data_IF_170621519887
#
_entry.id   IF_170621519887
#
_cell.length_a   1.000
_cell.length_b   1.000
_cell.length_c   1.000
_cell.angle_alpha   90.00
_cell.angle_beta   90.00
_cell.angle_gamma   90.00
#
_symmetry.space_group_name_H-M   'P 1'
#
loop_
_entity.id
_entity.type
_entity.pdbx_description
1 polymer ?
#
# COMPACT_ATOMS: atom_id res chain seq x y z
N UNK A 1 -14.21 -14.98 14.23
CA UNK A 1 -13.53 -15.73 13.14
C UNK A 1 -12.06 -16.08 13.53
N UNK A 2 -11.88 -17.24 13.53
CA UNK A 2 -10.45 -17.73 13.80
C UNK A 2 -9.55 -16.90 12.19
N UNK A 3 -7.79 -17.03 12.35
CA UNK A 3 -6.85 -16.63 11.32
C UNK A 3 -7.15 -18.23 10.71
N UNK A 4 -7.68 -19.37 11.53
CA UNK A 4 -7.50 -20.50 10.53
C UNK A 4 -8.76 -20.95 9.36
N UNK A 5 -10.11 -20.22 10.14
CA UNK A 5 -10.72 -20.31 9.53
C UNK A 5 -11.03 -19.13 8.35
N UNK A 6 -10.75 -17.76 8.79
CA UNK A 6 -9.96 -16.88 7.41
C UNK A 6 -9.37 -17.21 6.54
N UNK A 7 -8.37 -18.25 6.69
CA UNK A 7 -7.50 -18.48 5.70
C UNK A 7 -7.78 -20.19 4.78
N UNK A 8 -8.79 -20.72 5.70
CA UNK A 8 -9.07 -21.63 5.08
C UNK A 8 -10.06 -20.89 3.85
N UNK A 9 -11.03 -19.64 4.33
CA UNK A 9 -11.93 -19.21 3.00
C UNK A 9 -11.16 -18.85 1.56
N UNK A 10 -10.24 -18.34 1.77
CA UNK A 10 -8.63 -17.53 0.81
C UNK A 10 -7.61 -18.68 0.35
N UNK A 11 -8.08 -20.02 1.34
CA UNK A 11 -6.96 -20.72 0.47
C UNK A 11 -6.66 -20.92 -1.03
N UNK A 12 -7.42 -20.93 -1.60
CA UNK A 12 -7.52 -20.89 -3.34
C UNK A 12 -7.01 -19.84 -3.88
N UNK A 13 -7.15 -18.40 -3.48
CA UNK A 13 -5.89 -17.89 -3.50
C UNK A 13 -4.38 -17.46 -3.10
N UNK A 14 -4.19 -18.01 -2.18
CA UNK A 14 -2.67 -18.64 -2.01
C UNK A 14 -2.25 -19.70 -2.39
N UNK A 15 -2.65 -20.71 -2.26
CA UNK A 15 -2.51 -22.36 -2.99
C UNK A 15 -1.52 -21.89 -4.41
N UNK A 16 -2.46 -21.28 -5.03
CA UNK A 16 -1.75 -20.87 -6.42
C UNK A 16 -0.50 -20.39 -6.66
N UNK A 17 -0.56 -18.97 -5.83
CA UNK A 17 0.71 -17.85 -5.85
C UNK A 17 2.03 -18.31 -4.98
N UNK A 18 1.70 -19.20 -3.51
CA UNK A 18 2.81 -19.20 -2.65
C UNK A 18 4.14 -19.89 -3.62
N UNK A 19 3.74 -21.19 -4.65
CA UNK A 19 4.77 -21.97 -5.01
C UNK A 19 5.87 -20.78 -5.80
N UNK A 20 5.41 -19.75 -6.35
CA UNK A 20 6.28 -18.38 -7.18
C UNK A 20 6.59 -17.89 -6.52
N UNK A 21 6.49 -17.26 -4.84
CA UNK A 21 7.16 -16.49 -4.15
C UNK A 21 8.79 -16.86 -3.94
N UNK A 22 9.21 -15.58 -4.60
CA UNK A 22 10.76 -15.48 -3.95
C UNK A 22 10.84 -16.42 -5.00
N UNK A 23 10.48 -16.77 -6.35
CA UNK A 23 11.40 -17.55 -7.62
C UNK A 23 10.65 -16.98 -8.60
N UNK A 24 12.15 -16.92 -9.26
CA UNK A 24 12.08 -16.14 -11.03
C UNK A 24 11.15 -17.37 -11.54
N UNK A 25 10.27 -16.63 -12.01
CA UNK A 25 9.06 -17.39 -12.53
C UNK A 25 8.79 -16.87 -14.03
N UNK A 26 8.39 -17.43 -14.82
CA UNK A 26 7.74 -16.98 -16.64
C UNK A 26 6.82 -16.13 -16.26
N UNK A 27 6.43 -14.46 -16.56
CA UNK A 27 5.17 -13.54 -16.85
C UNK A 27 4.37 -14.60 -17.24
N UNK A 28 3.78 -15.73 -18.22
CA UNK A 28 2.93 -16.04 -18.39
C UNK A 28 2.20 -16.93 -17.30
N UNK A 29 3.09 -17.49 -16.65
CA UNK A 29 2.77 -18.97 -15.45
C UNK A 29 2.06 -17.78 -14.42
N UNK A 30 3.11 -17.02 -14.02
CA UNK A 30 2.27 -16.00 -13.03
C UNK A 30 1.06 -15.48 -13.79
N UNK A 31 0.71 -14.88 -14.35
CA UNK A 31 -0.74 -14.77 -15.24
C UNK A 31 -1.57 -15.73 -14.98
N UNK A 32 -1.18 -16.78 -15.41
CA UNK A 32 -2.33 -18.41 -15.60
C UNK A 32 -2.44 -18.63 -14.08
N UNK A 33 -1.47 -18.59 -13.41
CA UNK A 33 -1.30 -19.06 -11.57
C UNK A 33 -3.13 -17.80 -11.03
N UNK A 34 -2.72 -16.67 -11.28
CA UNK A 34 -3.58 -15.74 -11.13
C UNK A 34 -5.19 -16.08 -11.55
N UNK A 35 -5.46 -16.39 -13.07
CA UNK A 35 -6.45 -16.57 -13.40
C UNK A 35 -7.18 -18.18 -12.97
N UNK A 36 -6.49 -18.94 -12.41
CA UNK A 36 -6.75 -20.57 -12.34
C UNK A 36 -7.22 -19.67 -10.53
N UNK A 37 -6.80 -19.12 -9.95
CA UNK A 37 -7.37 -19.28 -8.67
C UNK A 37 -8.27 -17.74 -8.95
N UNK A 38 -8.50 -17.21 -9.80
CA UNK A 38 -10.01 -16.20 -9.81
C UNK A 38 -11.01 -17.32 -10.52
N UNK A 39 -10.33 -18.07 -11.50
CA UNK A 39 -11.98 -19.13 -11.45
C UNK A 39 -11.94 -20.16 -10.94
N UNK A 40 -11.14 -20.32 -9.69
CA UNK A 40 -11.70 -21.10 -8.69
C UNK A 40 -12.48 -20.47 -7.47
N UNK A 41 -12.07 -19.36 -7.41
CA UNK A 41 -13.47 -18.25 -6.58
C UNK A 41 -14.39 -18.48 -7.08
N UNK A 42 -14.49 -18.46 -8.18
CA UNK A 42 -15.85 -17.62 -8.91
C UNK A 42 -16.43 -16.96 -8.44
N UNK A 43 -16.13 -15.50 -8.56
CA UNK A 43 -16.40 -14.25 -7.98
C UNK A 43 -17.39 -13.63 -8.70
N UNK A 44 -19.21 -13.21 -8.78
CA UNK A 44 -19.72 -12.60 -9.12
C UNK A 44 -19.38 -11.61 -10.59
N UNK A 45 -18.25 -10.67 -9.76
CA UNK A 45 -17.49 -9.75 -10.82
C UNK A 45 -16.06 -9.88 -10.29
N UNK A 46 -15.16 -9.67 -11.15
CA UNK A 46 -13.62 -9.26 -11.35
C UNK A 46 -13.31 -8.42 -11.71
N UNK A 47 -12.62 -7.31 -11.16
CA UNK A 47 -11.99 -6.17 -11.85
C UNK A 47 -10.59 -6.42 -11.62
N UNK A 48 -9.47 -5.84 -12.35
CA UNK A 48 -8.37 -5.79 -12.69
C UNK A 48 -7.42 -4.85 -12.73
N UNK A 49 -6.72 -4.21 -11.11
CA UNK A 49 -5.84 -2.97 -11.49
C UNK A 49 -4.76 -3.36 -11.55
N UNK A 50 -3.78 -2.65 -12.88
CA UNK A 50 -2.28 -2.72 -12.58
C UNK A 50 -1.26 -1.70 -12.73
N UNK A 51 -0.31 -2.20 -11.52
CA UNK A 51 0.29 -1.16 -11.16
C UNK A 51 1.53 -0.85 -11.35
N UNK A 52 2.24 -0.45 -13.17
CA UNK A 52 3.90 -0.49 -13.35
C UNK A 52 4.28 0.59 -13.35
N UNK A 53 5.94 0.37 -13.92
CA UNK A 53 7.02 1.56 -13.98
C UNK A 53 6.11 2.12 -15.19
N UNK A 54 6.49 3.49 -15.77
CA UNK A 54 6.24 4.12 -16.97
C UNK A 54 7.64 3.77 -17.92
N UNK A 55 8.69 3.08 -17.47
CA UNK A 55 9.67 2.63 -18.12
C UNK A 55 9.32 1.53 -19.56
N UNK A 56 9.36 2.13 -20.68
CA UNK A 56 9.40 0.95 -21.87
C UNK A 56 9.39 -0.49 -21.64
N UNK A 57 9.99 -0.88 -20.91
CA UNK A 57 10.56 -2.08 -20.81
C UNK A 57 9.87 -3.15 -19.91
N UNK A 58 8.47 -2.10 -19.22
CA UNK A 58 7.65 -2.81 -18.43
C UNK A 58 6.41 -3.28 -19.51
N UNK A 59 6.41 -3.18 -20.65
CA UNK A 59 5.59 -3.23 -21.61
C UNK A 59 5.49 -4.90 -22.03
N UNK A 60 6.32 -5.83 -21.99
CA UNK A 60 5.80 -7.60 -21.69
C UNK A 60 5.19 -8.19 -20.37
N UNK A 61 5.51 -7.44 -19.23
CA UNK A 61 4.45 -7.60 -18.46
C UNK A 61 3.20 -7.32 -18.34
N UNK A 62 3.00 -6.18 -18.85
CA UNK A 62 1.71 -5.64 -19.41
C UNK A 62 0.99 -6.17 -20.12
N UNK A 63 1.28 -6.36 -21.36
CA UNK A 63 0.77 -7.46 -22.37
C UNK A 63 0.59 -8.73 -21.68
N UNK A 64 1.37 -9.73 -20.70
CA UNK A 64 1.49 -10.79 -20.90
C UNK A 64 0.22 -10.81 -19.80
N UNK A 65 0.05 -10.01 -18.84
CA UNK A 65 -1.13 -9.94 -17.39
C UNK A 65 -2.13 -9.82 -18.37
N UNK A 66 -1.93 -8.53 -19.37
CA UNK A 66 -3.45 -8.31 -19.90
C UNK A 66 -4.13 -10.01 -20.91
N UNK A 67 -2.81 -10.86 -21.53
CA UNK A 67 -3.22 -11.93 -22.51
C UNK A 67 -3.69 -12.91 -21.44
N UNK A 68 -2.54 -13.10 -20.45
CA UNK A 68 -3.51 -14.19 -19.59
C UNK A 68 -4.09 -14.20 -18.54
N UNK A 69 -4.78 -13.12 -17.91
CA UNK A 69 -4.99 -12.69 -16.83
C UNK A 69 -6.85 -11.98 -17.30
N UNK A 70 -6.51 -10.51 -18.00
CA UNK A 70 -7.59 -9.21 -17.84
C UNK A 70 -8.62 -10.26 -18.85
N UNK A 71 -8.45 -10.47 -19.82
CA UNK A 71 -8.87 -11.04 -21.66
C UNK A 71 -9.87 -12.14 -20.71
N UNK A 72 -9.36 -12.95 -19.63
CA UNK A 72 -10.70 -13.77 -19.24
C UNK A 72 -11.64 -13.28 -17.90
N UNK A 73 -11.75 -12.67 -17.43
CA UNK A 73 -11.58 -12.28 -15.81
C UNK A 73 -12.32 -11.23 -16.28
N UNK A 74 -11.85 -10.50 -16.68
CA UNK A 74 -12.37 -8.67 -16.47
C UNK A 74 -14.08 -8.38 -17.42
N UNK A 75 -14.26 -7.77 -16.76
CA UNK A 75 -15.79 -6.90 -17.74
C UNK A 75 -15.10 -6.80 -19.07
N UNK A 76 -16.19 -6.99 -20.04
CA UNK A 76 -16.25 -6.10 -21.34
C UNK A 76 -16.07 -4.88 -21.08
N UNK A 77 -14.98 -4.41 -21.71
CA UNK A 77 -15.38 -2.90 -22.05
C UNK A 77 -15.90 -2.12 -22.95
N UNK A 78 -15.69 -2.37 -24.69
CA UNK A 78 -16.15 -2.16 -25.28
C UNK A 78 -16.24 -3.88 -26.34
N UNK A 79 -17.08 -3.69 -27.52
CA UNK A 79 -16.83 -4.84 -28.77
C UNK A 79 -15.32 -6.05 -28.15
N UNK A 80 -15.72 -7.11 -27.81
CA UNK A 80 -14.57 -8.20 -27.21
C UNK A 80 -13.58 -7.48 -26.30
N UNK A 81 -13.18 -6.47 -26.68
CA UNK A 81 -12.62 -5.64 -25.94
C UNK A 81 -12.55 -5.93 -24.17
N UNK A 82 -11.19 -6.27 -23.30
CA UNK A 82 -11.29 -5.93 -21.82
C UNK A 82 -9.54 -5.36 -21.71
N UNK A 83 -10.13 -4.50 -20.37
CA UNK A 83 -8.78 -3.76 -19.77
C UNK A 83 -8.90 -3.97 -18.66
N UNK A 84 -7.52 -3.72 -17.96
CA UNK A 84 -6.93 -3.75 -16.82
C UNK A 84 -7.16 -1.94 -16.44
N UNK A 85 -7.41 -1.31 -15.54
CA UNK A 85 -7.29 0.11 -15.27
C UNK A 85 -6.06 0.21 -14.65
N UNK A 86 -5.48 0.67 -15.87
CA UNK A 86 -3.73 0.86 -15.52
C UNK A 86 -2.90 2.16 -14.49
N UNK A 87 -2.30 2.40 -14.43
CA UNK A 87 -1.54 3.79 -13.57
C UNK A 87 0.09 2.86 -14.11
N UNK A 88 0.88 4.15 -14.42
CA UNK A 88 2.00 4.11 -14.81
C UNK A 88 3.03 4.97 -14.44
N UNK A 89 3.69 5.24 -13.32
CA UNK A 89 4.61 6.14 -12.98
C UNK A 89 5.93 5.92 -12.79
N UNK A 90 6.27 6.85 -11.78
CA UNK A 90 8.16 6.96 -11.67
C UNK A 90 8.18 5.82 -10.44
N UNK A 91 8.85 4.46 -10.80
CA UNK A 91 9.15 3.65 -9.82
C UNK A 91 8.16 2.79 -9.29
N UNK A 92 6.92 2.79 -10.25
CA UNK A 92 5.68 1.70 -10.02
C UNK A 92 4.89 2.01 -8.81
N UNK A 93 5.23 3.44 -8.43
CA UNK A 93 4.63 3.55 -7.06
C UNK A 93 2.84 3.63 -6.87
N UNK A 94 2.58 3.07 -5.94
CA UNK A 94 1.73 3.45 -5.88
C UNK A 94 0.49 4.82 -5.30
N UNK A 95 -0.53 5.32 -6.05
CA UNK A 95 -0.96 6.33 -5.56
C UNK A 95 -2.05 6.25 -5.25
N UNK A 96 -1.65 7.05 -3.93
CA UNK A 96 -3.41 7.14 -2.83
C UNK A 96 -4.55 7.73 -3.53
N UNK A 97 -5.58 7.18 -3.63
CA UNK A 97 -6.94 7.16 -4.20
C UNK A 97 -7.16 6.23 -5.54
N UNK A 98 -6.28 5.55 -5.71
CA UNK A 98 -6.22 4.75 -7.37
C UNK A 98 -6.94 3.78 -6.89
N UNK A 99 -7.07 2.72 -5.69
CA UNK A 99 -7.87 2.09 -4.88
C UNK A 99 -9.38 2.12 -5.14
N UNK A 100 -9.92 2.67 -4.54
CA UNK A 100 -11.34 3.14 -4.29
C UNK A 100 -11.85 3.89 -6.14
N UNK A 101 -11.33 4.72 -6.70
CA UNK A 101 -11.36 4.80 -8.50
C UNK A 101 -11.35 3.59 -9.06
N UNK A 102 -10.86 2.43 -9.17
CA UNK A 102 -10.83 0.98 -9.91
C UNK A 102 -11.73 0.23 -8.91
N UNK A 103 -12.46 0.35 -7.63
CA UNK A 103 -13.43 -0.24 -6.85
C UNK A 103 -14.38 0.56 -7.61
N UNK A 104 -14.78 1.68 -7.44
CA UNK A 104 -16.02 2.27 -8.22
C UNK A 104 -15.77 2.12 -9.77
N UNK A 105 -14.80 1.52 -10.59
CA UNK A 105 -15.05 1.54 -11.95
C UNK A 105 -15.51 0.53 -12.27
N UNK A 106 -14.83 -0.59 -11.63
CA UNK A 106 -15.60 -1.61 -11.65
C UNK A 106 -17.01 -2.12 -10.45
N UNK A 107 -17.26 -1.57 -10.04
CA UNK A 107 -18.67 -1.93 -9.39
C UNK A 107 -19.81 -2.26 -10.51
N UNK A 108 -20.51 -2.98 -9.76
CA UNK A 108 -21.61 -4.19 -10.29
C UNK A 108 -23.29 -3.45 -9.96
N UNK A 109 -23.81 -2.93 -10.79
CA UNK A 109 -25.56 -3.48 -10.55
C UNK A 109 -25.88 -4.72 -10.93
N UNK A 110 -25.27 -5.71 -9.67
CA UNK A 110 -25.89 -6.69 -9.32
C UNK A 110 -26.85 -6.72 -8.01
N UNK A 111 -27.93 -7.68 -7.85
CA UNK A 111 -28.82 -7.50 -6.62
C UNK A 111 -27.94 -7.79 -5.59
N UNK A 112 -28.41 -7.85 -4.46
CA UNK A 112 -28.30 -7.69 -2.76
C UNK A 112 -27.63 -9.23 -2.70
N UNK A 113 -26.40 -8.80 -2.40
CA UNK A 113 -25.82 -10.03 -1.79
C UNK A 113 -24.62 -10.63 -2.69
N UNK A 114 -24.26 -9.85 -3.96
CA UNK A 114 -23.06 -10.54 -4.91
C UNK A 114 -22.07 -9.71 -4.06
N UNK A 115 -20.42 -10.16 -4.01
CA UNK A 115 -19.58 -9.58 -3.97
C UNK A 115 -18.48 -9.17 -5.34
N UNK A 116 -17.27 -8.12 -5.21
CA UNK A 116 -16.77 -8.10 -6.37
C UNK A 116 -15.35 -8.60 -5.90
N UNK A 117 -14.53 -9.29 -6.56
CA UNK A 117 -13.20 -9.17 -6.59
C UNK A 117 -12.49 -8.48 -7.23
N UNK A 118 -11.20 -7.88 -6.49
CA UNK A 118 -10.41 -6.35 -7.06
C UNK A 118 -9.50 -7.10 -6.98
N UNK A 119 -8.90 -7.57 -8.59
CA UNK A 119 -7.39 -7.87 -8.21
C UNK A 119 -6.39 -6.30 -8.37
N UNK A 120 -5.28 -6.42 -7.71
CA UNK A 120 -4.49 -5.49 -7.81
C UNK A 120 -3.08 -6.16 -7.99
N UNK A 121 -2.44 -5.59 -9.26
CA UNK A 121 -1.21 -6.69 -9.48
C UNK A 121 -0.32 -5.32 -9.12
N UNK A 122 1.05 -5.29 -8.37
CA UNK A 122 1.46 -4.26 -8.39
C UNK A 122 2.80 -4.87 -8.87
N UNK A 123 3.91 -4.01 -9.87
CA UNK A 123 5.09 -4.12 -10.15
C UNK A 123 6.40 -3.45 -9.63
N UNK A 124 7.38 -3.79 -9.27
CA UNK A 124 8.51 -2.97 -9.23
C UNK A 124 9.36 -3.41 -10.55
N UNK A 125 9.98 -2.89 -11.16
CA UNK A 125 11.25 -4.03 -11.94
C UNK A 125 12.79 -3.54 -12.06
N UNK A 126 13.54 -4.30 -12.27
CA UNK A 126 14.93 -4.19 -12.44
C UNK A 126 15.44 -5.26 -13.55
N UNK A 127 16.67 -4.16 -13.80
CA UNK A 127 16.84 -4.85 -15.25
C UNK A 127 18.20 -5.61 -15.23
N UNK A 128 18.32 -6.95 -16.12
CA UNK A 128 19.34 -7.99 -16.06
C UNK A 128 20.09 -8.53 -17.25
N UNK A 129 21.24 -8.07 -16.77
CA UNK A 129 22.04 -8.05 -17.75
C UNK A 129 22.73 -10.07 -17.24
N UNK A 130 23.43 -10.54 -18.78
CA UNK A 130 24.10 -11.74 -18.21
C UNK A 130 25.59 -11.39 -18.81
N UNK A 131 26.84 -11.78 -17.85
CA UNK A 131 27.75 -11.89 -18.34
C UNK A 131 29.13 -13.03 -17.73
N UNK A 132 30.23 -13.38 -17.93
CA UNK A 132 30.94 -14.02 -17.65
C UNK A 132 31.07 -14.54 -16.48
N UNK A 133 31.53 -13.61 -15.40
CA UNK A 133 30.44 -13.66 -14.19
C UNK A 133 29.63 -14.10 -13.15
N UNK A 134 28.20 -14.33 -14.06
CA UNK A 134 26.72 -14.56 -13.97
C UNK A 134 25.80 -13.36 -14.01
N UNK A 135 25.04 -12.86 -13.51
CA UNK A 135 23.77 -12.54 -13.48
C UNK A 135 24.15 -10.92 -12.99
N UNK A 136 24.02 -10.01 -13.79
CA UNK A 136 23.81 -8.39 -13.00
C UNK A 136 22.91 -7.98 -12.63
N UNK A 137 22.46 -6.90 -11.92
CA UNK A 137 21.18 -6.62 -11.47
C UNK A 137 21.30 -5.05 -11.50
N UNK A 138 20.37 -4.47 -12.21
CA UNK A 138 19.96 -2.95 -12.29
C UNK A 138 20.53 -2.17 -13.67
N UNK A 139 20.80 -2.88 -14.26
CA UNK A 139 21.02 -2.06 -15.98
C UNK A 139 20.92 -3.13 -16.89
N UNK A 140 20.73 -2.59 -17.99
CA UNK A 140 19.47 -3.02 -19.38
C UNK A 140 20.76 -2.11 -20.71
N UNK A 141 21.15 -2.98 -21.72
CA UNK A 141 21.29 -2.52 -22.94
C UNK A 141 20.10 -1.90 -23.82
N UNK A 142 19.79 -0.85 -24.03
CA UNK A 142 18.91 -0.11 -24.48
C UNK A 142 19.42 0.82 -25.48
N UNK A 143 19.24 0.71 -26.88
CA UNK A 143 19.61 1.53 -28.08
C UNK A 143 20.88 1.27 -28.46
N UNK A 144 21.74 -0.25 -28.14
CA UNK A 144 23.11 0.13 -28.18
C UNK A 144 23.76 0.68 -26.80
N UNK A 145 23.32 1.07 -25.75
CA UNK A 145 23.84 1.76 -25.09
C UNK A 145 23.40 1.32 -23.35
N UNK A 146 24.09 1.00 -22.20
CA UNK A 146 23.52 0.41 -21.00
C UNK A 146 23.23 1.65 -20.40
N UNK A 147 21.88 1.43 -19.75
CA UNK A 147 21.16 2.07 -18.89
C UNK A 147 20.46 1.67 -17.67
N UNK A 148 20.31 2.18 -16.53
CA UNK A 148 20.03 1.86 -15.45
C UNK A 148 18.52 1.61 -15.44
N UNK A 149 17.81 0.29 -14.66
CA UNK A 149 16.25 0.35 -14.29
C UNK A 149 16.61 -0.80 -13.02
N UNK A 150 15.75 0.30 -12.65
CA UNK A 150 14.34 0.92 -12.81
C UNK A 150 15.18 2.63 -12.51
N UNK A 151 15.33 3.16 -13.28
CA UNK A 151 16.03 4.48 -13.05
C UNK A 151 15.06 5.84 -11.75
N UNK A 152 13.82 5.20 -12.03
CA UNK A 152 13.17 6.13 -11.08
C UNK A 152 13.53 5.43 -9.37
N UNK A 153 13.78 3.69 -9.10
CA UNK A 153 13.98 4.03 -7.73
C UNK A 153 15.85 4.02 -7.69
N UNK A 154 16.56 4.16 -8.92
CA UNK A 154 18.25 4.07 -8.28
C UNK A 154 18.43 5.77 -7.92
N UNK A 155 17.77 6.88 -8.95
CA UNK A 155 17.73 7.95 -8.58
C UNK A 155 16.83 8.27 -7.13
N UNK A 156 16.08 7.50 -6.64
CA UNK A 156 15.76 7.65 -5.39
C UNK A 156 16.71 7.43 -3.76
N UNK A 157 17.46 5.93 -4.71
CA UNK A 157 18.57 5.56 -3.58
C UNK A 157 19.61 6.80 -4.03
N UNK A 158 20.31 7.25 -5.03
CA UNK A 158 21.38 8.26 -5.03
C UNK A 158 20.83 9.90 -4.37
N UNK A 159 19.65 9.81 -3.43
CA UNK A 159 19.25 10.76 -2.87
C UNK A 159 18.64 11.69 -3.33
N UNK A 160 18.18 11.67 -4.54
CA UNK A 160 17.41 12.64 -5.34
C UNK A 160 15.78 13.37 -4.06
N UNK A 161 15.50 14.68 -5.04
CA UNK A 161 14.74 15.19 -4.09
C UNK A 161 13.97 16.03 -4.36
N UNK A 162 13.23 14.82 -5.47
CA UNK A 162 12.22 15.28 -6.34
C UNK A 162 11.38 14.71 -5.66
N UNK A 163 9.90 15.18 -6.21
CA UNK A 163 8.42 14.80 -4.90
C UNK A 163 8.68 13.14 -4.90
N UNK A 164 8.66 12.65 -6.34
CA UNK A 164 8.43 10.96 -6.56
C UNK A 164 9.49 10.37 -4.95
N UNK A 165 10.55 10.83 -5.23
CA UNK A 165 11.50 10.31 -4.59
C UNK A 165 11.84 10.63 -3.04
N UNK A 166 11.06 11.52 -2.79
CA UNK A 166 10.46 11.87 -1.22
C UNK A 166 9.51 10.93 -0.63
N UNK A 167 8.45 10.66 -1.36
CA UNK A 167 7.04 10.01 -1.57
C UNK A 167 8.06 8.39 -1.10
N UNK A 168 8.72 7.84 -1.77
CA UNK A 168 9.91 6.84 -1.51
C UNK A 168 10.21 6.49 -0.33
N UNK A 169 11.18 7.82 -0.15
CA UNK A 169 11.73 7.85 0.94
C UNK A 169 10.53 7.79 2.14
N UNK A 170 9.90 8.40 2.62
CA UNK A 170 8.59 8.17 3.30
C UNK A 170 8.26 6.71 3.59
N UNK A 171 7.90 5.68 2.17
CA UNK A 171 7.97 4.71 2.28
C UNK A 171 8.97 4.12 2.82
N UNK A 172 10.03 3.91 2.55
CA UNK A 172 11.08 3.53 3.00
C UNK A 172 11.60 3.13 4.42
N UNK A 173 11.00 4.44 5.31
CA UNK A 173 11.74 4.98 6.17
C UNK A 173 10.63 4.33 7.31
N UNK A 174 9.57 3.58 6.99
CA UNK A 174 7.93 3.44 7.40
C UNK A 174 8.20 2.47 8.47
N UNK A 175 7.30 1.89 9.48
CA UNK A 175 7.26 1.11 10.01
C UNK A 175 8.02 0.10 11.17
N UNK A 176 9.25 0.83 11.08
CA UNK A 176 10.12 0.99 12.21
C UNK A 176 12.00 0.44 12.24
N UNK A 177 11.73 0.61 10.48
CA UNK A 177 12.76 -0.70 9.76
C UNK A 177 13.69 0.97 8.79
N UNK A 178 14.64 1.00 9.18
CA UNK A 178 15.36 1.81 8.01
C UNK A 178 16.25 0.82 6.81
N UNK A 179 15.27 0.42 6.02
CA UNK A 179 15.22 -0.20 4.38
C UNK A 179 16.85 0.01 4.05
N UNK A 180 16.78 1.32 3.81
CA UNK A 180 17.98 1.93 3.20
C UNK A 180 19.24 1.92 3.95
N UNK A 181 19.19 2.12 4.99
CA UNK A 181 21.04 1.75 5.60
C UNK A 181 20.71 0.41 6.02
N UNK A 182 19.92 -0.44 5.81
CA UNK A 182 19.82 -2.70 5.64
C UNK A 182 20.23 -2.69 4.04
N UNK A 183 19.91 -2.13 3.13
CA UNK A 183 19.89 -2.45 1.59
C UNK A 183 21.49 -2.37 1.67
N UNK A 184 22.06 -1.41 2.02
CA UNK A 184 23.64 -1.14 1.65
C UNK A 184 24.40 -2.45 2.73
N UNK A 185 24.28 -3.26 3.54
CA UNK A 185 24.33 -4.59 3.70
C UNK A 185 24.37 -5.82 3.00
N UNK A 186 23.17 -5.68 1.98
CA UNK A 186 23.21 -6.43 0.80
C UNK A 186 24.49 -6.54 -0.06
N UNK A 187 24.92 -8.23 -0.51
CA UNK A 187 25.50 -8.02 -1.59
C UNK A 187 25.39 -7.02 -2.89
N UNK A 188 26.52 -6.51 -3.15
CA UNK A 188 25.80 -5.20 -4.13
C UNK A 188 25.52 -5.40 -5.77
N UNK A 189 25.83 -7.28 -5.83
CA UNK A 189 25.30 -7.72 -7.28
C UNK A 189 23.87 -7.93 -6.71
N UNK A 190 23.34 -8.00 -5.56
CA UNK A 190 22.00 -8.19 -5.57
C UNK A 190 21.18 -7.13 -4.96
N UNK A 191 21.86 -5.59 -4.38
CA UNK A 191 21.12 -4.57 -4.10
C UNK A 191 19.90 -4.33 -5.09
N UNK A 192 20.57 -4.19 -6.30
CA UNK A 192 19.17 -3.55 -7.34
C UNK A 192 17.74 -4.37 -6.90
N UNK A 193 17.93 -5.67 -7.37
CA UNK A 193 16.79 -6.58 -7.25
C UNK A 193 16.60 -6.45 -5.61
N UNK A 194 17.35 -6.57 -3.87
CA UNK A 194 16.55 -6.40 -3.50
C UNK A 194 15.55 -4.91 -2.83
N UNK A 195 16.27 -3.84 -3.68
CA UNK A 195 15.17 -2.45 -3.72
C UNK A 195 14.20 -2.59 -4.46
N UNK A 196 14.50 -2.68 -5.58
CA UNK A 196 12.82 -3.57 -6.76
C UNK A 196 11.60 -4.69 -5.53
N UNK A 197 12.44 -5.81 -4.86
CA UNK A 197 11.64 -6.27 -3.91
C UNK A 197 10.82 -5.25 -2.82
N UNK A 198 11.58 -4.91 -2.03
CA UNK A 198 11.13 -3.84 -1.00
C UNK A 198 10.34 -3.11 -1.34
N UNK A 199 10.68 -2.43 -2.87
CA UNK A 199 9.42 -1.49 -4.01
C UNK A 199 7.94 -1.91 -3.62
N UNK A 200 8.20 -3.09 -4.08
CA UNK A 200 6.97 -3.93 -4.50
C UNK A 200 6.33 -4.09 -3.52
N UNK A 201 7.06 -4.53 -2.21
CA UNK A 201 6.42 -5.24 -0.95
C UNK A 201 5.64 -3.63 0.00
N UNK A 202 6.54 -2.82 -0.39
CA UNK A 202 6.33 -1.44 0.31
C UNK A 202 4.70 -0.73 -0.64
N UNK A 203 4.64 -1.04 -1.80
CA UNK A 203 3.72 -0.37 -2.85
C UNK A 203 2.60 -1.22 -2.62
N UNK A 204 2.40 -2.58 -2.54
CA UNK A 204 1.58 -3.00 -2.15
C UNK A 204 0.92 -2.88 -0.83
N UNK A 205 2.04 -2.55 0.17
CA UNK A 205 1.28 -2.38 1.54
C UNK A 205 0.65 -0.77 1.61
N UNK A 206 0.88 -0.25 0.73
CA UNK A 206 0.31 1.15 0.52
C UNK A 206 -0.98 1.10 0.17
N UNK A 207 -1.37 -0.26 -1.00
CA UNK A 207 -2.52 -0.54 -1.50
C UNK A 207 -3.50 -1.40 -0.25
N UNK A 208 -3.03 -2.06 0.47
CA UNK A 208 -3.53 -2.65 1.46
C UNK A 208 -4.38 -1.83 2.53
N UNK A 209 -3.27 -0.67 2.72
CA UNK A 209 -3.89 0.37 4.08
C UNK A 209 -4.68 1.24 3.68
N UNK A 210 -4.81 1.61 2.24
CA UNK A 210 -6.02 1.80 1.43
C UNK A 210 -7.05 1.35 1.41
N UNK A 211 -7.08 0.10 1.45
CA UNK A 211 -8.43 -1.07 1.12
C UNK A 211 -9.14 -1.47 2.87
N UNK A 212 -7.91 -1.06 3.79
CA UNK A 212 -7.68 -0.99 5.08
C UNK A 212 -9.28 0.07 5.56
N UNK A 213 -8.60 1.27 4.70
CA UNK A 213 -9.37 2.54 5.86
C UNK A 213 -10.94 2.91 5.08
N UNK A 214 -11.06 2.53 3.79
CA UNK A 214 -11.58 2.59 2.18
C UNK A 214 -13.19 1.91 2.97
N UNK A 215 -14.06 2.68 2.79
CA UNK A 215 -15.62 1.75 3.03
C UNK A 215 -16.05 1.56 0.88
N UNK A 216 -15.93 0.84 0.76
CA UNK A 216 -16.22 0.36 -1.02
C UNK A 216 -17.90 0.36 -1.03
N UNK A 217 -18.13 0.70 -2.22
CA UNK A 217 -20.00 0.71 -2.45
C UNK A 217 -20.38 -0.37 -2.70
N UNK A 218 -19.87 -1.40 -2.90
CA UNK A 218 -20.21 -3.09 -3.04
C UNK A 218 -19.36 -3.15 -1.89
N UNK A 219 -19.85 -4.82 -1.73
CA UNK A 219 -19.37 -5.93 -0.86
C UNK A 219 -18.04 -6.46 -1.59
N UNK A 220 -16.37 -6.10 -1.17
CA UNK A 220 -15.55 -6.36 -2.18
C UNK A 220 -14.51 -7.23 -1.19
N UNK A 221 -13.25 -8.02 -2.47
CA UNK A 221 -12.09 -8.45 -1.96
C UNK A 221 -11.50 -7.88 -2.61
N UNK A 222 -10.49 -7.54 -1.96
CA UNK A 222 -9.57 -7.19 -2.32
C UNK A 222 -7.99 -8.44 -2.70
N UNK A 223 -7.73 -8.66 -3.70
CA UNK A 223 -6.12 -9.42 -4.03
C UNK A 223 -5.41 -8.64 -4.54
N UNK A 224 -4.64 -8.73 -3.60
CA UNK A 224 -3.04 -6.85 -4.08
C UNK A 224 -1.70 -8.07 -4.35
N UNK A 225 -0.97 -8.57 -5.24
CA UNK A 225 -0.66 -8.98 -5.74
C UNK A 225 1.21 -8.59 -6.34
N UNK A 226 2.19 -8.42 -5.05
CA UNK A 226 3.17 -7.32 -5.33
C UNK A 226 4.67 -8.38 -6.25
N UNK A 227 4.98 -8.03 -7.25
CA UNK A 227 5.72 -8.87 -8.21
C UNK A 227 7.49 -7.83 -8.26
N UNK A 228 8.44 -8.24 -9.08
CA UNK A 228 9.22 -7.26 -9.59
C UNK A 228 9.62 -8.13 -10.66
N UNK A 229 9.40 -7.53 -12.05
CA UNK A 229 9.48 -7.55 -13.12
C UNK A 229 11.28 -7.72 -13.95
N UNK A 230 11.53 -8.81 -13.94
CA UNK A 230 13.45 -8.88 -14.38
C UNK A 230 13.12 -9.17 -15.59
N UNK A 231 13.75 -7.42 -16.39
CA UNK A 231 13.76 -7.00 -17.72
C UNK A 231 15.20 -7.51 -18.51
N UNK A 232 15.02 -8.49 -19.35
CA UNK A 232 16.27 -8.98 -20.14
C UNK A 232 16.07 -9.11 -21.28
N UNK A 233 17.48 -9.25 -22.56
CA UNK A 233 17.14 -9.14 -23.24
C UNK A 233 16.60 -10.14 -24.27
N UNK A 234 16.14 -11.58 -23.39
CA UNK A 234 15.19 -12.14 -23.71
C UNK A 234 14.28 -12.35 -22.96
N UNK A 235 13.13 -13.20 -23.13
CA UNK A 235 11.76 -12.64 -22.33
C UNK A 235 11.78 -12.59 -20.80
N UNK A 236 11.04 -11.35 -20.93
CA UNK A 236 11.17 -11.14 -18.99
C UNK A 236 10.20 -12.31 -18.25
N UNK A 237 11.01 -12.00 -16.89
CA UNK A 237 10.01 -13.09 -16.11
C UNK A 237 10.21 -12.22 -14.98
N UNK A 238 9.16 -12.74 -13.58
CA UNK A 238 8.88 -12.34 -12.69
C UNK A 238 9.06 -13.06 -11.15
N UNK A 239 9.64 -12.06 -10.26
CA UNK A 239 9.64 -12.84 -9.06
C UNK A 239 8.60 -12.34 -8.75
N UNK A 240 7.62 -13.22 -8.07
CA UNK A 240 5.99 -12.43 -6.85
C UNK A 240 6.91 -12.38 -5.47
N UNK A 241 6.83 -11.55 -4.91
CA UNK A 241 6.89 -11.20 -3.34
C UNK A 241 5.94 -11.67 -2.35
N UNK A 242 4.57 -11.24 -2.74
CA UNK A 242 4.09 -11.73 -1.89
C UNK A 242 2.16 -11.73 -2.31
N UNK A 243 1.31 -12.00 -1.51
CA UNK A 243 -0.27 -11.92 -1.84
C UNK A 243 -0.65 -10.88 -0.63
N UNK A 244 -1.91 -10.66 -0.21
CA UNK A 244 -2.74 -9.87 0.61
C UNK A 244 -4.33 -10.17 -0.05
N UNK A 245 -4.96 -10.40 1.21
CA UNK A 245 -6.06 -10.68 0.92
C UNK A 245 -6.51 -9.36 1.88
N UNK A 246 -7.64 -8.99 1.59
CA UNK A 246 -8.62 -7.60 2.42
C UNK A 246 -9.97 -7.80 1.93
N UNK A 247 -11.12 -8.62 3.20
CA UNK A 247 -12.01 -8.89 2.71
C UNK A 247 -13.02 -7.82 3.27
N UNK A 248 -13.98 -6.79 2.93
CA UNK A 248 -14.25 -5.71 2.92
C UNK A 248 -16.42 -6.03 2.64
N UNK A 249 -16.65 -7.52 2.66
CA UNK A 249 -17.68 -7.71 2.17
C UNK A 249 -18.61 -7.41 3.16
N UNK A 250 -18.53 -7.46 4.43
CA UNK A 250 -19.42 -7.25 6.00
C UNK A 250 -18.23 -6.45 6.84
N UNK A 251 -19.07 -6.42 8.21
CA UNK A 251 -18.43 -5.94 9.90
C UNK A 251 -17.12 -6.69 9.64
N UNK A 252 -17.24 -8.35 9.59
CA UNK A 252 -15.98 -8.57 10.25
C UNK A 252 -14.67 -8.50 8.91
N UNK A 253 -14.03 -7.89 9.07
CA UNK A 253 -12.71 -7.49 8.39
C UNK A 253 -11.60 -8.84 8.30
N UNK A 254 -10.76 -9.20 7.30
CA UNK A 254 -9.87 -10.33 7.36
C UNK A 254 -8.87 -9.43 6.59
N UNK A 255 -7.94 -9.52 7.20
CA UNK A 255 -6.82 -8.94 6.16
C UNK A 255 -5.54 -10.24 6.47
N UNK A 256 -5.05 -10.51 5.32
CA UNK A 256 -4.32 -11.45 5.27
C UNK A 256 -2.90 -11.06 3.90
N UNK A 257 -1.74 -11.54 4.60
CA UNK A 257 -0.49 -11.78 3.61
C UNK A 257 0.15 -12.83 3.80
N UNK A 258 0.97 -13.50 2.56
CA UNK A 258 1.34 -14.47 2.96
C UNK A 258 2.95 -13.93 1.02
N UNK A 259 4.42 -13.75 2.19
CA UNK A 259 5.27 -14.24 1.40
C UNK A 259 6.14 -13.14 1.91
N UNK A 260 7.15 -12.48 1.14
CA UNK A 260 8.69 -12.09 1.53
C UNK A 260 8.60 -11.38 2.54
N UNK A 261 9.36 -11.19 3.58
CA UNK A 261 9.42 -9.62 4.83
C UNK A 261 9.86 -8.84 3.81
N UNK A 262 10.16 -7.31 4.61
CA UNK A 262 10.77 -6.10 3.75
C UNK A 262 11.68 -5.83 4.09
N UNK A 263 12.58 -6.37 5.26
CA UNK A 263 14.17 -6.14 5.93
C UNK A 263 14.54 -7.36 5.03
N UNK A 264 15.92 -6.18 3.93
CA UNK A 264 16.45 -6.98 3.12
C UNK A 264 17.22 -7.62 3.59
N UNK A 265 18.07 -7.61 4.80
CA UNK A 265 18.87 -8.03 5.97
C UNK A 265 18.52 -9.81 6.36
N UNK A 266 17.14 -9.98 5.67
CA UNK A 266 17.25 -11.27 5.82
C UNK A 266 16.64 -12.34 4.78
N UNK A 267 16.92 -11.55 3.44
CA UNK A 267 17.21 -12.21 2.45
C UNK A 267 18.37 -13.21 1.73
N UNK A 268 18.19 -14.05 1.62
CA UNK A 268 18.80 -15.31 1.27
C UNK A 268 18.92 -15.63 -0.38
N UNK A 269 19.89 -14.92 -1.57
CA UNK A 269 19.65 -15.18 -2.72
C UNK A 269 20.06 -16.59 -3.08
N UNK A 270 19.38 -17.31 -4.20
CA UNK A 270 20.33 -18.26 -4.76
C UNK A 270 19.98 -18.65 -6.20
N UNK A 271 20.92 -19.06 -7.46
CA UNK A 271 20.60 -19.46 -8.59
C UNK A 271 20.42 -20.63 -8.45
N UNK A 272 19.85 -21.14 -9.33
CA UNK A 272 19.71 -22.43 -9.39
C UNK A 272 19.23 -22.39 -11.47
N UNK A 273 19.37 -23.59 -11.46
CA UNK A 273 19.25 -23.89 -13.27
C UNK A 273 18.70 -22.11 -13.56
N UNK A 274 19.57 -21.53 -13.90
CA UNK A 274 18.98 -19.90 -14.46
C UNK A 274 18.56 -19.55 -14.12
N UNK A 275 18.07 -19.37 -13.16
CA UNK A 275 16.77 -19.01 -12.21
C UNK A 275 17.16 -18.06 -10.84
N UNK A 276 16.50 -16.51 -10.39
CA UNK A 276 16.76 -16.62 -9.57
C UNK A 276 15.78 -17.19 -8.37
N UNK A 277 16.09 -17.29 -6.90
CA UNK A 277 15.56 -17.64 -5.83
C UNK A 277 15.82 -16.50 -4.58
N UNK A 278 14.66 -16.43 -4.14
CA UNK A 278 15.01 -15.47 -2.83
C UNK A 278 13.99 -16.16 -1.42
N UNK A 279 14.58 -16.14 -0.58
CA UNK A 279 14.15 -17.09 0.74
C UNK A 279 14.22 -15.68 1.94
N UNK A 280 13.50 -16.49 2.92
CA UNK A 280 13.56 -15.88 3.80
C UNK A 280 12.57 -16.09 5.63
N UNK A 281 13.32 -15.90 6.49
CA UNK A 281 12.83 -16.39 8.01
C UNK A 281 11.39 -16.37 7.65
N UNK A 282 10.59 -16.02 7.30
CA UNK A 282 8.85 -15.44 7.13
C UNK A 282 8.39 -16.46 6.15
N UNK A 283 8.86 -16.83 5.02
CA UNK A 283 7.73 -18.19 4.66
C UNK A 283 7.77 -19.45 5.25
N UNK A 284 6.73 -20.09 4.27
CA UNK A 284 5.69 -20.22 3.66
C UNK A 284 4.67 -19.21 4.91
N UNK A 285 4.51 -18.85 5.77
CA UNK A 285 3.70 -18.41 7.04
C UNK A 285 2.65 -17.77 6.05
N UNK A 286 1.42 -17.68 7.24
CA UNK A 286 0.19 -17.06 6.29
C UNK A 286 0.21 -15.76 7.80
N UNK A 287 -0.07 -14.88 7.46
CA UNK A 287 0.18 -13.40 8.82
C UNK A 287 -0.89 -12.85 8.66
N UNK A 288 -1.28 -11.91 9.58
CA UNK A 288 -2.37 -11.16 9.27
C UNK A 288 -1.86 -9.76 9.37
N UNK A 289 -2.02 -9.26 7.98
CA UNK A 289 -1.72 -8.03 7.48
C UNK A 289 -1.87 -6.71 8.70
N UNK A 290 -0.69 -6.36 8.89
CA UNK A 290 -0.53 -4.54 9.75
C UNK A 290 -1.98 -4.08 9.85
N UNK A 291 -1.79 -3.31 10.91
CA UNK A 291 -3.40 -2.59 11.06
C UNK A 291 -2.18 -0.72 11.31
N UNK A 292 -1.90 -0.19 10.83
CA UNK A 292 -0.99 0.86 11.20
C UNK A 292 -1.72 1.87 11.99
N UNK A 293 -2.96 2.49 11.89
CA UNK A 293 -3.47 2.75 13.17
C UNK A 293 -3.65 2.39 14.45
N UNK A 294 -3.67 0.84 14.50
CA UNK A 294 -3.41 0.68 15.85
C UNK A 294 -2.21 0.41 15.98
N UNK A 295 -1.39 0.26 15.16
CA UNK A 295 0.15 0.23 15.53
C UNK A 295 0.63 1.42 16.04
N UNK A 296 0.04 2.58 15.20
CA UNK A 296 0.79 4.13 15.59
C UNK A 296 0.05 4.57 17.31
N UNK A 297 -1.36 4.46 17.10
CA UNK A 297 -1.54 4.36 18.60
C UNK A 297 -0.99 3.84 20.13
N UNK A 298 -0.78 2.30 19.24
CA UNK A 298 -0.08 1.51 20.74
C UNK A 298 1.05 2.07 20.88
N UNK A 299 2.23 2.28 19.75
CA UNK A 299 3.58 2.96 20.39
C UNK A 299 3.23 4.73 21.11
N UNK A 300 2.29 5.11 20.62
CA UNK A 300 1.85 6.25 21.15
C UNK A 300 1.62 6.50 22.13
N UNK A 301 0.70 5.23 23.10
CA UNK A 301 -0.12 4.82 23.88
C UNK A 301 1.14 4.33 25.05
N UNK A 302 2.00 3.79 24.43
CA UNK A 302 3.22 2.79 25.36
C UNK A 302 4.63 4.23 26.04
N UNK A 303 4.43 4.83 25.02
CA UNK A 303 5.34 6.15 25.53
C UNK A 303 5.25 7.37 26.26
N UNK A 304 3.85 7.51 26.49
CA UNK A 304 3.18 8.56 28.36
C UNK A 304 3.84 9.61 28.03
N UNK A 305 4.48 10.09 26.90
CA UNK A 305 5.21 11.27 27.14
C UNK A 305 4.25 12.71 26.65
N UNK A 306 3.62 12.07 25.35
CA UNK A 306 2.65 13.27 24.78
C UNK A 306 1.30 13.52 25.69
N UNK A 307 1.40 14.50 26.68
CA UNK A 307 0.51 14.83 27.60
C UNK A 307 -0.58 15.59 26.37
N UNK A 308 -1.93 15.77 26.39
CA UNK A 308 -2.61 16.34 25.55
C UNK A 308 -2.88 17.76 26.43
N UNK A 309 -2.88 18.96 25.53
CA UNK A 309 -2.65 20.08 25.94
C UNK A 309 -3.78 20.58 26.90
N UNK A 310 -3.59 21.35 28.26
CA UNK A 310 -4.92 21.66 29.19
C UNK A 310 -5.32 23.13 28.79
N UNK A 311 -4.84 23.58 27.64
CA UNK A 311 -5.05 24.97 27.37
C UNK A 311 -6.60 25.58 27.64
N UNK A 312 -6.51 26.73 28.66
CA UNK A 312 -8.17 26.80 28.55
C UNK A 312 -8.70 27.78 27.29
N UNK A 313 -8.16 27.79 26.49
CA UNK A 313 -8.80 28.44 25.29
C UNK A 313 -9.22 27.23 24.37
N UNK A 314 -8.76 26.36 24.39
CA UNK A 314 -9.12 25.07 23.64
C UNK A 314 -10.16 24.54 24.40
N UNK A 315 -10.55 24.35 25.88
CA UNK A 315 -11.33 24.38 27.23
C UNK A 315 -12.62 24.94 27.01
N UNK A 316 -12.06 26.64 26.61
CA UNK A 316 -13.55 27.10 26.43
C UNK A 316 -14.31 26.93 25.12
N UNK A 317 -13.85 26.74 24.13
CA UNK A 317 -14.30 26.73 22.74
C UNK A 317 -15.28 25.20 22.90
N UNK A 318 -14.43 24.68 23.30
CA UNK A 318 -15.33 22.99 23.64
C UNK A 318 -16.04 22.90 24.78
N UNK A 319 -16.30 23.46 25.74
CA UNK A 319 -17.76 24.01 26.82
C UNK A 319 -18.42 24.47 25.70
N UNK A 320 -18.07 25.24 25.04
CA UNK A 320 -19.47 26.23 24.49
C UNK A 320 -20.10 24.89 23.27
N UNK A 321 -19.01 23.90 22.88
CA UNK A 321 -19.47 23.23 21.85
C UNK A 321 -20.53 22.00 22.61
N UNK A 322 -20.34 21.74 23.80
CA UNK A 322 -21.59 20.72 24.49
C UNK A 322 -22.87 21.11 24.29
N UNK A 323 -22.97 22.86 24.28
CA UNK A 323 -24.36 23.41 24.34
C UNK A 323 -25.08 23.56 22.89
N UNK A 324 -23.90 23.31 22.30
CA UNK A 324 -24.51 23.28 20.71
C UNK A 324 -24.40 21.89 19.69
N UNK A 325 -24.05 20.44 20.60
CA UNK A 325 -23.25 19.54 19.32
C UNK A 325 -24.76 19.07 18.92
N UNK A 326 -25.65 19.20 18.65
CA UNK A 326 -26.63 18.93 18.21
C UNK A 326 -26.98 19.65 16.13
N UNK A 327 -26.33 20.90 16.04
CA UNK A 327 -26.03 21.55 15.10
C UNK A 327 -24.97 21.10 14.31
N UNK A 328 -25.19 20.80 13.16
CA UNK A 328 -24.04 20.17 11.91
C UNK A 328 -23.07 21.26 11.74
N UNK A 329 -23.47 22.88 11.67
CA UNK A 329 -22.81 24.10 10.69
C UNK A 329 -21.74 24.12 12.40
N UNK A 330 -22.92 24.79 13.80
CA UNK A 330 -22.07 24.88 14.96
C UNK A 330 -20.69 23.63 15.18
N UNK A 331 -21.00 22.75 14.87
CA UNK A 331 -19.98 21.46 15.35
C UNK A 331 -18.77 21.59 13.73
N UNK A 332 -18.80 22.27 12.95
CA UNK A 332 -18.20 22.22 11.93
C UNK A 332 -17.38 23.79 12.06
N UNK A 333 -17.84 25.00 12.46
CA UNK A 333 -17.17 25.85 12.64
C UNK A 333 -16.40 25.67 13.66
N UNK A 334 -17.01 25.14 14.98
CA UNK A 334 -16.02 24.57 16.01
C UNK A 334 -14.96 24.39 16.25
N UNK A 335 -15.19 22.98 15.40
CA UNK A 335 -14.06 22.00 14.98
C UNK A 335 -12.97 23.33 13.73
N UNK A 336 -13.53 23.62 12.92
CA UNK A 336 -12.58 24.23 12.49
C UNK A 336 -11.54 25.98 13.02
N UNK A 337 -12.76 26.39 14.64
CA UNK A 337 -11.59 26.91 15.50
C UNK A 337 -10.43 26.51 16.07
N UNK A 338 -10.99 24.79 16.64
CA UNK A 338 -9.98 24.07 17.11
C UNK A 338 -8.98 23.93 16.48
N UNK A 339 -8.84 23.14 15.92
CA UNK A 339 -7.79 22.95 14.77
C UNK A 339 -6.40 23.51 15.21
N UNK A 340 -6.61 24.56 14.46
CA UNK A 340 -5.99 25.81 14.35
C UNK A 340 -4.89 25.49 15.68
N UNK A 341 -5.97 25.77 17.00
CA UNK A 341 -5.33 26.14 18.29
C UNK A 341 -4.67 24.50 18.33
N UNK A 342 -4.92 24.05 18.39
CA UNK A 342 -4.34 22.55 18.47
C UNK A 342 -2.91 22.19 17.74
N UNK A 343 -2.98 22.85 16.26
CA UNK A 343 -1.42 23.06 15.56
C UNK A 343 -0.81 23.71 16.49
N UNK A 344 -0.96 24.93 16.85
CA UNK A 344 -0.11 25.69 17.51
C UNK A 344 0.31 25.22 19.44
N UNK A 345 -0.66 24.54 19.61
CA UNK A 345 -0.33 24.11 21.47
C UNK A 345 0.25 22.50 20.93
N UNK A 346 -0.47 22.03 20.65
CA UNK A 346 0.41 20.14 20.34
C UNK A 346 0.13 19.19 19.64
N UNK A 347 0.52 20.33 17.81
CA UNK A 347 0.39 20.00 16.81
C UNK A 347 0.49 18.07 16.98
N UNK A 348 1.76 17.51 17.46
CA UNK A 348 1.98 15.77 17.33
C UNK A 348 0.81 15.04 18.28
N UNK A 349 0.61 15.85 19.05
CA UNK A 349 -0.35 14.99 20.29
C UNK A 349 -2.05 14.81 19.41
N UNK A 350 -2.48 16.12 18.48
CA UNK A 350 -3.29 16.44 18.13
C UNK A 350 -3.25 15.63 16.54
N UNK A 351 -2.75 15.05 15.87
CA UNK A 351 -2.58 14.74 14.31
C UNK A 351 -2.36 13.25 15.05
N UNK A 352 -1.30 12.64 16.32
CA UNK A 352 -1.82 11.31 16.55
C UNK A 352 -3.09 10.95 16.82
N UNK A 353 -3.70 11.62 17.70
CA UNK A 353 -4.96 11.42 18.01
C UNK A 353 -5.92 11.28 16.90
N UNK A 354 -6.28 12.01 16.45
CA UNK A 354 -6.96 12.11 14.74
C UNK A 354 -6.45 10.95 14.09
N UNK A 355 -5.10 10.30 13.48
CA UNK A 355 -4.83 9.65 12.99
C UNK A 355 -5.08 8.07 13.55
N UNK A 356 -5.09 7.95 14.52
CA UNK A 356 -5.40 6.87 15.62
C UNK A 356 -6.87 6.20 15.14
N UNK A 357 -7.89 7.38 15.44
CA UNK A 357 -8.72 7.74 15.43
C UNK A 357 -9.87 7.30 13.88
N UNK A 358 -8.96 7.38 13.40
CA UNK A 358 -9.90 6.97 11.55
C UNK A 358 -9.94 8.44 10.99
N UNK A 359 -9.69 9.80 11.74
CA UNK A 359 -10.01 10.67 11.24
C UNK A 359 -9.04 11.51 10.47
N UNK A 360 -7.94 10.96 10.80
CA UNK A 360 -6.67 11.72 10.01
C UNK A 360 -6.59 10.69 8.41
N UNK A 361 -6.61 11.49 7.58
CA UNK A 361 -6.50 10.25 5.96
C UNK A 361 -5.45 9.51 6.30
N UNK A 362 -5.84 8.31 5.58
CA UNK A 362 -4.11 7.39 5.77
C UNK A 362 -3.57 7.13 4.97
N UNK A 363 -3.41 8.10 3.87
CA UNK A 363 -1.90 8.43 3.56
C UNK A 363 -1.15 9.05 4.13
N UNK A 364 -0.94 9.35 5.35
CA UNK A 364 -0.53 10.03 6.30
C UNK A 364 0.60 9.06 7.37
N UNK A 365 0.06 7.49 7.04
CA UNK A 365 0.66 6.56 7.45
C UNK A 365 1.57 6.17 8.07
N UNK A 366 3.07 6.74 7.04
CA UNK A 366 4.02 7.09 7.05
C UNK A 366 4.48 8.24 8.13
N UNK A 367 4.32 9.70 8.12
CA UNK A 367 4.27 10.89 8.80
C UNK A 367 3.89 10.49 9.99
N UNK A 368 2.67 9.64 10.74
CA UNK A 368 2.21 9.01 11.94
C UNK A 368 3.22 8.37 12.41
N UNK A 369 3.66 7.38 11.43
CA UNK A 369 4.84 6.32 12.12
C UNK A 369 5.88 7.19 12.38
N UNK A 370 6.47 8.35 11.74
CA UNK A 370 7.42 9.47 12.01
C UNK A 370 7.43 10.05 13.30
N UNK A 371 6.57 10.33 13.50
CA UNK A 371 6.26 11.45 14.75
C UNK A 371 5.45 10.73 15.60
N UNK A 372 5.47 9.68 15.64
CA UNK A 372 5.59 8.36 17.17
C UNK A 372 7.12 8.18 17.48
N UNK A 373 7.77 8.41 16.53
CA UNK A 373 9.32 8.15 16.89
C UNK A 373 10.11 9.30 17.21
N UNK A 374 10.17 10.33 16.44
CA UNK A 374 10.67 11.94 16.56
C UNK A 374 9.75 12.46 16.71
N UNK A 375 9.81 13.21 17.99
CA UNK A 375 8.74 14.11 18.27
C UNK A 375 8.95 15.58 17.81
N UNK A 376 10.78 15.72 17.36
CA UNK A 376 10.99 16.93 16.89
C UNK A 376 10.58 17.63 16.00
N UNK A 377 9.68 17.05 14.75
CA UNK A 377 9.41 17.39 13.79
C UNK A 377 7.70 17.77 13.30
N UNK A 378 7.42 18.61 13.94
CA UNK A 378 6.29 19.18 14.37
C UNK A 378 5.36 19.62 12.98
N UNK A 379 6.09 19.80 12.13
CA UNK A 379 6.07 20.12 10.44
C UNK A 379 5.13 18.82 9.83
N UNK A 380 5.18 17.59 9.95
CA UNK A 380 4.83 17.08 9.53
C UNK A 380 3.45 16.90 10.58
N UNK A 381 2.86 16.86 11.62
CA UNK A 381 1.76 16.87 12.41
C UNK A 381 1.06 18.33 12.01
N UNK A 382 1.73 19.84 11.58
CA UNK A 382 0.53 20.63 11.14
C UNK A 382 0.19 20.33 10.15
N UNK A 383 1.00 19.51 8.70
CA UNK A 383 0.76 19.51 7.80
C UNK A 383 -0.80 18.41 7.64
N UNK A 384 -0.67 17.59 8.90
CA UNK A 384 -1.71 16.54 9.16
C UNK A 384 -3.07 17.55 9.27
N UNK A 385 -3.09 18.31 10.18
CA UNK A 385 -4.19 18.99 10.95
C UNK A 385 -4.18 20.17 9.93
N UNK A 386 -3.73 20.93 9.16
CA UNK A 386 -4.01 21.46 7.54
C UNK A 386 -4.78 20.91 6.92
N UNK A 387 -4.05 19.59 6.58
CA UNK A 387 -5.18 18.74 5.68
C UNK A 387 -6.60 18.52 5.73
N UNK A 388 -7.00 17.97 7.32
CA UNK A 388 -7.87 17.62 8.04
C UNK A 388 -8.50 18.99 8.10
N UNK A 389 -7.95 20.36 8.21
CA UNK A 389 -9.02 21.61 8.10
C UNK A 389 -9.81 21.67 6.65
N UNK A 390 -8.77 21.74 5.58
CA UNK A 390 -9.28 21.71 4.10
C UNK A 390 -10.39 21.08 3.99
N UNK A 391 -10.45 19.89 4.48
CA UNK A 391 -11.39 19.01 4.48
C UNK A 391 -12.42 19.27 5.11
N UNK A 392 -12.51 19.47 6.13
CA UNK A 392 -13.52 20.16 7.00
C UNK A 392 -15.20 20.25 6.29
N UNK A 393 -15.30 21.23 5.21
CA UNK A 393 -16.10 22.01 4.38
C UNK A 393 -16.90 20.29 3.45
N UNK A 394 -16.10 20.03 3.28
CA UNK A 394 -16.65 18.26 2.53
C UNK A 394 -17.25 17.18 3.45
N UNK A 395 -16.62 16.87 4.82
CA UNK A 395 -16.92 16.14 5.99
C UNK A 395 -18.05 16.15 6.06
N UNK A 396 -18.97 14.26 5.91
CA UNK A 396 -20.72 14.16 6.10
C UNK A 396 -20.93 14.59 7.28
N UNK A 397 -21.97 15.15 8.06
CA UNK A 397 -22.28 15.20 9.87
C UNK A 397 -21.88 14.29 10.49
N UNK A 398 -21.71 12.72 9.97
CA UNK A 398 -21.56 11.81 10.82
C UNK A 398 -20.03 11.82 11.36
N UNK A 399 -19.14 12.69 10.61
CA UNK A 399 -17.94 12.32 10.52
C UNK A 399 -17.35 13.29 11.56
N UNK A 400 -17.85 15.06 11.22
CA UNK A 400 -17.68 16.05 11.88
C UNK A 400 -18.47 15.83 13.43
N UNK A 401 -19.54 15.01 13.72
CA UNK A 401 -19.96 14.60 14.77
C UNK A 401 -18.76 13.46 15.63
N UNK A 402 -18.09 12.40 14.94
CA UNK A 402 -16.84 11.78 15.41
C UNK A 402 -15.83 12.67 15.73
N UNK A 403 -15.72 13.48 14.99
CA UNK A 403 -14.29 14.39 15.37
C UNK A 403 -14.59 15.00 16.81
N UNK A 404 -15.73 16.05 16.64
CA UNK A 404 -16.01 16.65 18.13
C UNK A 404 -16.18 15.44 19.41
N UNK A 405 -16.55 14.22 19.04
CA UNK A 405 -16.50 13.73 20.17
C UNK A 405 -15.50 13.18 20.78
N UNK A 406 -14.65 12.79 19.62
CA UNK A 406 -13.33 12.46 19.45
C UNK A 406 -12.29 13.96 20.68
N UNK A 407 -12.72 15.34 20.30
CA UNK A 407 -12.20 16.19 20.68
C UNK A 407 -13.05 16.77 22.02
N UNK A 408 -13.82 16.39 22.66
CA UNK A 408 -14.57 16.22 23.63
C UNK A 408 -14.65 15.35 25.14
N UNK A 409 -13.81 14.29 24.36
CA UNK A 409 -13.23 13.09 25.33
C UNK A 409 -11.68 13.48 25.14
N UNK A 410 -11.02 13.93 24.65
CA UNK A 410 -9.66 13.87 24.63
C UNK A 410 -9.09 15.35 25.71
N UNK A 411 -9.97 16.30 25.03
CA UNK A 411 -9.92 17.44 25.74
C UNK A 411 -10.83 18.67 26.07
N UNK A 412 -11.88 17.67 26.72
CA UNK A 412 -13.02 18.73 27.49
C UNK A 412 -13.16 17.96 28.75
#
# INVERSE_FOLDING_TARGET
MTLADSTARFEALFERVTPLIGVETPLDQVGFALKFAVRQLRPPAVGVQHITCSDETERECVETLQRCLVHDVSPRLKFGNHSALRTANLAGRYEWGSLPVAENHYAITQPSGAYKLLVVKINAHVGVTRGNGGRTYGRLDRYGRESIVCSGLHAFLAGSQVPFADELREVFQAEGCDRLALLDRVDPRHRSVALALISARLQARSAVLEAQDHRPETPTIYWIVAGVTLNKPDRDSEIVVGSYVVDRRGEATTDLYRGLGDDPSHYEFSEAHHRLEIRDDQLPTVREARDHRRIVDQEWKRRGELRLSRDTRVQKVLRNAREHSNDAGARKAIIATVIPLLADLSPVSAALLFFGQGIGGIYHAYRAHRLCRDVERSDDARQMLEDLEERLGTLPPEETKKILEVLLAAYG
#
